data_IF_639410326409
#
_entry.id   IF_639410326409
#
_cell.length_a   1.000
_cell.length_b   1.000
_cell.length_c   1.000
_cell.angle_alpha   90.00
_cell.angle_beta   90.00
_cell.angle_gamma   90.00
#
_symmetry.space_group_name_H-M   'P 1'
#
loop_
_entity.id
_entity.type
_entity.pdbx_description
1 polymer ?
#
# COMPACT_ATOMS: atom_id res chain seq x y z
N UNK A 1 -27.32 -16.48 -3.21
CA UNK A 1 -26.58 -15.48 -4.13
C UNK A 1 -25.22 -15.42 -3.36
N UNK A 2 -24.21 -15.60 -3.90
CA UNK A 2 -22.75 -14.88 -3.63
C UNK A 2 -22.76 -13.69 -4.59
N UNK A 3 -22.26 -12.59 -3.96
CA UNK A 3 -22.56 -11.30 -4.84
C UNK A 3 -21.01 -11.63 -6.07
N UNK A 4 -21.08 -11.61 -7.30
CA UNK A 4 -20.12 -11.02 -7.95
C UNK A 4 -18.81 -10.49 -7.46
N UNK A 5 -17.70 -11.14 -7.81
CA UNK A 5 -16.61 -10.29 -6.61
C UNK A 5 -16.21 -8.86 -7.38
N UNK A 6 -17.11 -8.08 -8.04
CA UNK A 6 -16.27 -6.95 -9.09
C UNK A 6 -17.77 -5.82 -9.50
N UNK A 7 -18.86 -5.91 -9.11
CA UNK A 7 -19.63 -4.95 -9.65
C UNK A 7 -19.13 -3.96 -8.98
N UNK A 8 -18.32 -3.45 -8.03
CA UNK A 8 -18.02 -2.44 -7.44
C UNK A 8 -16.78 -1.70 -7.69
N UNK A 9 -16.06 -2.78 -8.33
CA UNK A 9 -14.72 -2.47 -9.17
C UNK A 9 -14.19 -1.28 -10.05
N UNK A 10 -14.73 -0.10 -10.03
CA UNK A 10 -14.30 0.84 -10.67
C UNK A 10 -13.02 1.26 -10.70
N UNK A 11 -12.15 0.80 -11.67
CA UNK A 11 -10.43 0.69 -11.93
C UNK A 11 -10.48 2.40 -11.20
N UNK A 12 -8.71 2.23 -11.31
CA UNK A 12 -7.93 3.68 -10.86
C UNK A 12 -8.14 4.56 -12.12
N UNK A 13 -8.14 5.98 -11.68
CA UNK A 13 -8.07 7.04 -12.74
C UNK A 13 -6.72 6.54 -14.03
N UNK A 14 -7.23 6.70 -15.16
CA UNK A 14 -6.20 6.92 -16.57
C UNK A 14 -5.52 8.12 -16.72
N UNK A 15 -3.80 7.83 -16.98
CA UNK A 15 -3.24 8.73 -17.13
C UNK A 15 -3.09 9.49 -18.36
N UNK A 16 -4.34 8.64 -19.30
CA UNK A 16 -4.85 8.83 -20.67
C UNK A 16 -5.89 8.93 -21.47
N UNK A 17 -6.08 10.26 -22.16
CA UNK A 17 -7.76 10.48 -22.39
C UNK A 17 -7.90 9.04 -23.26
N UNK A 18 -9.41 8.27 -23.16
CA UNK A 18 -9.60 7.08 -23.84
C UNK A 18 -9.72 7.09 -25.41
N UNK A 19 -10.43 8.39 -26.06
CA UNK A 19 -10.24 8.62 -27.09
C UNK A 19 -9.59 9.31 -27.94
N UNK A 20 -8.50 10.25 -27.60
CA UNK A 20 -7.31 10.79 -28.02
C UNK A 20 -6.49 9.93 -27.92
N UNK A 21 -5.78 9.55 -26.83
CA UNK A 21 -5.12 8.02 -26.46
C UNK A 21 -4.01 9.32 -25.88
N UNK A 22 -3.80 10.94 -26.15
CA UNK A 22 -2.70 11.56 -25.24
C UNK A 22 -3.01 11.63 -23.78
N UNK A 23 -1.76 11.35 -23.57
CA UNK A 23 -1.36 11.72 -21.67
C UNK A 23 -2.19 13.22 -21.06
N UNK A 24 -2.95 12.88 -20.12
CA UNK A 24 -3.43 14.10 -19.25
C UNK A 24 -1.93 14.90 -18.85
N UNK A 25 -2.28 16.35 -18.51
CA UNK A 25 -0.99 17.31 -18.34
C UNK A 25 -1.24 17.52 -16.70
N UNK A 26 -0.48 17.37 -16.25
CA UNK A 26 -0.35 17.88 -14.44
C UNK A 26 -1.38 19.38 -14.31
N UNK A 27 -2.43 19.48 -13.51
CA UNK A 27 -3.14 20.76 -13.77
C UNK A 27 -4.53 20.61 -14.22
N UNK A 28 -4.51 20.14 -15.61
CA UNK A 28 -5.16 20.57 -16.81
C UNK A 28 -6.71 19.71 -15.74
N UNK A 29 -7.94 19.98 -16.46
CA UNK A 29 -9.04 19.64 -16.52
C UNK A 29 -9.53 17.90 -17.47
N UNK A 30 -10.41 17.25 -17.11
CA UNK A 30 -10.64 16.10 -17.77
C UNK A 30 -12.35 15.59 -17.05
N UNK A 31 -12.74 14.89 -17.59
CA UNK A 31 -14.21 14.26 -17.49
C UNK A 31 -13.92 12.61 -17.37
N UNK A 32 -14.48 12.25 -16.34
CA UNK A 32 -14.48 10.82 -15.85
C UNK A 32 -15.84 10.24 -16.22
N UNK A 33 -16.10 9.24 -17.04
CA UNK A 33 -17.51 8.77 -17.05
C UNK A 33 -17.51 7.58 -16.72
N UNK A 34 -19.15 7.18 -16.17
CA UNK A 34 -18.82 6.03 -15.74
C UNK A 34 -20.14 5.52 -16.67
N UNK A 35 -19.55 4.12 -17.25
CA UNK A 35 -21.20 3.14 -17.75
C UNK A 35 -21.23 2.30 -16.84
N UNK A 36 -22.58 1.61 -16.98
CA UNK A 36 -23.20 0.49 -16.56
C UNK A 36 -23.63 -0.41 -17.16
N UNK A 37 -22.68 -1.21 -17.62
CA UNK A 37 -23.42 -2.69 -18.70
C UNK A 37 -23.19 -4.18 -18.36
N UNK A 38 -23.53 -5.14 -19.15
CA UNK A 38 -24.13 -6.70 -18.25
C UNK A 38 -23.00 -7.18 -17.62
N UNK A 39 -21.50 -6.28 -17.33
CA UNK A 39 -20.37 -7.14 -17.01
C UNK A 39 -19.81 -5.96 -15.73
N UNK A 40 -21.14 -4.93 -15.30
CA UNK A 40 -20.84 -4.10 -14.21
C UNK A 40 -20.41 -2.36 -14.74
N UNK A 41 -19.62 -1.74 -13.53
CA UNK A 41 -19.32 -0.50 -13.53
C UNK A 41 -17.87 -0.16 -14.99
N UNK A 42 -18.17 -0.02 -16.07
CA UNK A 42 -17.30 0.88 -16.81
C UNK A 42 -16.41 1.98 -16.83
N UNK A 43 -15.36 2.63 -16.36
CA UNK A 43 -15.00 3.71 -16.33
C UNK A 43 -14.39 4.23 -17.71
N UNK A 44 -14.46 5.05 -17.87
CA UNK A 44 -13.72 6.34 -19.29
C UNK A 44 -12.89 7.54 -18.91
N UNK A 45 -12.07 8.10 -18.92
CA UNK A 45 -11.40 8.99 -18.36
C UNK A 45 -11.09 9.92 -20.04
N UNK A 46 -11.88 11.14 -20.27
CA UNK A 46 -11.39 12.14 -21.54
C UNK A 46 -10.84 13.27 -21.18
N UNK A 47 -10.20 13.99 -22.47
CA UNK A 47 -9.99 15.22 -22.14
C UNK A 47 -11.23 15.98 -22.48
N UNK A 48 -10.74 17.27 -22.10
CA UNK A 48 -12.13 18.26 -22.57
C UNK A 48 -12.53 18.38 -23.57
N UNK A 49 -11.49 18.20 -24.98
CA UNK A 49 -11.56 18.08 -26.60
C UNK A 49 -12.52 16.66 -27.04
N UNK A 50 -11.91 15.77 -25.84
CA UNK A 50 -13.15 14.35 -26.07
C UNK A 50 -14.76 14.19 -25.70
N UNK A 51 -14.71 15.01 -24.44
CA UNK A 51 -15.72 15.11 -23.98
C UNK A 51 -17.01 16.35 -24.49
N UNK A 52 -16.08 17.26 -25.48
CA UNK A 52 -16.87 18.06 -26.28
C UNK A 52 -17.08 17.61 -27.54
N UNK A 53 -16.53 16.83 -28.09
CA UNK A 53 -16.36 15.54 -28.96
C UNK A 53 -17.66 14.40 -29.12
N UNK A 54 -17.87 14.10 -27.98
CA UNK A 54 -18.28 12.98 -27.65
C UNK A 54 -19.63 12.64 -28.47
N UNK A 55 -20.28 11.45 -28.46
CA UNK A 55 -21.66 11.11 -28.66
C UNK A 55 -22.43 11.11 -27.62
N UNK A 56 -23.73 12.24 -27.92
CA UNK A 56 -24.16 12.10 -26.74
C UNK A 56 -25.60 11.57 -26.49
N UNK A 57 -25.82 10.50 -27.70
CA UNK A 57 -27.01 9.62 -27.77
C UNK A 57 -26.13 8.24 -26.93
N UNK A 58 -25.21 8.16 -26.23
CA UNK A 58 -24.68 7.64 -25.38
C UNK A 58 -24.26 7.99 -24.36
N UNK A 59 -25.35 7.93 -23.29
CA UNK A 59 -25.46 8.57 -22.04
C UNK A 59 -24.53 8.01 -21.08
N UNK A 60 -23.64 7.94 -20.04
CA UNK A 60 -23.09 7.75 -19.67
C UNK A 60 -24.31 7.13 -17.67
N UNK A 61 -24.11 6.43 -17.35
CA UNK A 61 -24.61 6.43 -16.07
C UNK A 61 -24.37 7.49 -14.97
N UNK A 62 -23.16 7.61 -14.86
CA UNK A 62 -22.59 9.22 -14.06
C UNK A 62 -21.36 9.49 -14.95
N UNK A 63 -21.50 11.64 -15.15
CA UNK A 63 -19.83 12.11 -14.78
C UNK A 63 -19.47 13.11 -14.32
N UNK A 64 -18.18 13.64 -13.91
CA UNK A 64 -18.09 14.63 -13.52
C UNK A 64 -16.57 15.20 -14.00
N UNK A 65 -16.15 16.36 -13.78
CA UNK A 65 -15.09 17.13 -13.96
C UNK A 65 -14.25 16.85 -12.96
N UNK A 66 -12.82 16.81 -13.25
CA UNK A 66 -11.59 16.64 -12.38
C UNK A 66 -10.72 17.29 -12.54
N UNK A 67 -9.78 17.66 -11.97
CA UNK A 67 -8.12 18.20 -12.04
C UNK A 67 -7.38 17.26 -11.88
N UNK A 68 -6.36 16.81 -12.88
CA UNK A 68 -5.90 15.72 -13.18
C UNK A 68 -4.05 15.81 -12.14
N UNK A 69 -4.18 15.36 -11.05
CA UNK A 69 -2.59 15.34 -10.90
C UNK A 69 -2.29 13.66 -10.70
N UNK A 70 -0.82 13.58 -11.34
CA UNK A 70 -0.20 12.63 -11.42
C UNK A 70 -0.08 12.11 -9.93
N UNK A 71 -0.28 11.07 -9.99
CA UNK A 71 0.46 10.26 -8.35
C UNK A 71 1.51 10.15 -8.42
N UNK A 72 1.88 10.61 -7.40
CA UNK A 72 3.45 10.80 -6.63
C UNK A 72 4.36 9.44 -7.26
N UNK A 73 5.33 9.37 -7.72
CA UNK A 73 5.98 8.63 -7.88
C UNK A 73 6.00 7.46 -6.41
N UNK A 74 5.58 5.95 -7.18
CA UNK A 74 6.11 5.30 -5.98
C UNK A 74 6.94 5.35 -4.88
N UNK A 75 7.21 5.75 -3.62
CA UNK A 75 8.15 6.10 -2.93
C UNK A 75 9.35 4.79 -3.47
N UNK A 76 10.77 5.09 -3.95
CA UNK A 76 11.57 3.73 -4.09
C UNK A 76 10.95 3.45 -2.70
N UNK A 77 10.78 2.02 -2.62
CA UNK A 77 11.38 1.27 -1.26
C UNK A 77 12.16 1.52 -0.70
N UNK A 78 12.58 2.86 0.35
CA UNK A 78 13.80 2.62 0.83
C UNK A 78 14.31 1.52 1.50
N UNK A 79 14.63 0.21 1.37
CA UNK A 79 15.52 -0.60 1.62
C UNK A 79 16.27 -1.57 0.27
N UNK A 80 17.57 -0.74 0.23
CA UNK A 80 18.46 -2.14 -0.40
C UNK A 80 19.49 -1.32 0.44
N UNK A 81 20.19 -1.68 1.25
CA UNK A 81 21.80 -2.33 1.38
C UNK A 81 21.84 -2.55 2.94
N UNK A 82 21.29 -2.74 3.40
CA UNK A 82 21.29 -4.05 4.69
C UNK A 82 19.81 -4.73 4.39
N UNK A 83 20.04 -6.40 4.21
CA UNK A 83 18.59 -6.77 4.25
C UNK A 83 17.63 -6.37 5.21
N UNK A 84 16.27 -6.02 5.10
CA UNK A 84 15.71 -5.84 6.56
C UNK A 84 15.57 -6.90 7.47
N UNK A 85 15.28 -8.21 6.98
CA UNK A 85 15.59 -9.25 7.53
C UNK A 85 16.66 -9.27 8.41
N UNK A 86 18.36 -8.69 7.84
CA UNK A 86 19.35 -8.91 8.25
C UNK A 86 19.51 -8.16 9.76
N UNK A 87 18.93 -6.85 9.29
CA UNK A 87 18.65 -5.58 10.69
C UNK A 87 17.83 -6.39 11.73
N UNK A 88 16.62 -7.13 11.11
CA UNK A 88 15.76 -7.86 12.25
C UNK A 88 16.34 -8.60 12.78
N UNK A 89 17.27 -9.40 12.51
CA UNK A 89 17.94 -10.54 12.87
C UNK A 89 18.94 -10.53 13.82
N UNK A 90 19.41 -8.62 13.92
CA UNK A 90 20.76 -8.00 14.40
C UNK A 90 20.04 -7.67 15.79
N UNK A 91 18.47 -6.78 15.74
CA UNK A 91 18.34 -6.48 16.91
C UNK A 91 17.03 -7.66 17.35
N UNK A 92 17.01 -8.77 17.02
CA UNK A 92 16.30 -9.53 17.78
C UNK A 92 17.71 -10.47 18.18
N UNK A 93 18.59 -10.47 18.35
CA UNK A 93 19.92 -10.99 18.62
C UNK A 93 20.68 -10.16 19.64
N UNK A 94 19.90 -8.93 19.86
CA UNK A 94 20.87 -7.85 20.76
C UNK A 94 20.25 -8.13 22.39
N UNK A 95 21.18 -7.59 23.04
CA UNK A 95 20.44 -7.69 24.96
C UNK A 95 19.45 -7.30 25.05
N UNK A 96 19.25 -6.05 24.33
CA UNK A 96 17.43 -5.22 24.47
C UNK A 96 17.44 -4.97 23.13
N UNK A 97 16.31 -5.92 22.89
CA UNK A 97 16.53 -5.06 21.67
C UNK A 97 14.86 -4.20 21.43
N UNK A 98 15.25 -3.26 20.29
CA UNK A 98 13.91 -2.01 20.36
C UNK A 98 12.83 -2.77 19.76
N UNK A 99 11.90 -2.96 20.97
CA UNK A 99 10.53 -3.57 20.45
C UNK A 99 9.88 -3.24 19.45
N UNK A 100 9.42 -1.55 19.54
CA UNK A 100 8.93 -0.54 18.28
C UNK A 100 9.44 -0.90 16.79
N UNK A 101 11.14 -1.02 16.81
CA UNK A 101 11.84 -1.33 15.42
C UNK A 101 11.68 -2.50 15.28
N UNK A 102 11.93 -3.64 16.13
CA UNK A 102 11.48 -4.91 16.00
C UNK A 102 9.91 -5.26 15.57
N UNK A 103 9.00 -5.09 15.44
CA UNK A 103 7.45 -4.57 15.43
C UNK A 103 7.39 -4.27 13.98
N UNK A 104 8.00 -3.46 13.74
CA UNK A 104 7.38 -2.51 12.53
C UNK A 104 8.46 -2.98 11.49
N UNK A 105 9.83 -3.54 11.27
CA UNK A 105 10.07 -4.67 10.71
C UNK A 105 9.74 -5.97 10.83
N UNK A 106 9.32 -6.08 11.57
CA UNK A 106 8.34 -7.95 11.37
C UNK A 106 7.07 -7.33 10.39
N UNK A 107 6.28 -6.70 11.03
CA UNK A 107 5.42 -6.09 10.11
C UNK A 107 5.23 -5.69 8.47
N UNK A 108 6.80 -4.92 8.30
CA UNK A 108 7.30 -4.39 7.20
C UNK A 108 7.68 -6.21 6.27
N UNK A 109 8.19 -7.22 6.80
CA UNK A 109 8.76 -8.36 6.59
C UNK A 109 7.80 -8.97 6.30
N UNK A 110 6.42 -9.43 7.16
CA UNK A 110 5.61 -9.83 6.69
C UNK A 110 4.35 -9.14 5.58
N UNK A 111 4.20 -8.25 5.38
CA UNK A 111 4.26 -7.53 4.06
C UNK A 111 4.31 -7.93 3.00
N UNK A 112 5.91 -8.14 3.15
CA UNK A 112 6.82 -8.74 1.65
C UNK A 112 6.55 -10.26 1.75
N UNK A 113 6.20 -10.96 2.34
CA UNK A 113 5.92 -12.50 2.28
C UNK A 113 7.21 -12.57 2.69
N UNK A 114 8.25 -12.12 3.55
CA UNK A 114 9.52 -13.07 3.87
C UNK A 114 9.07 -13.49 5.13
N UNK A 115 8.74 -13.10 6.14
CA UNK A 115 7.81 -13.43 7.54
C UNK A 115 6.56 -13.81 7.54
N UNK A 116 5.95 -15.14 8.11
CA UNK A 116 4.59 -15.40 8.55
C UNK A 116 4.20 -15.43 9.40
N UNK A 117 3.41 -14.46 9.64
CA UNK A 117 2.82 -14.15 11.42
C UNK A 117 2.01 -15.76 11.56
N UNK A 118 2.08 -16.53 12.55
CA UNK A 118 1.68 -18.20 12.44
C UNK A 118 0.66 -18.25 13.81
N UNK A 119 1.55 -16.61 15.07
CA UNK A 119 0.57 -17.05 15.86
C UNK A 119 0.61 -15.53 16.35
N UNK A 120 -0.57 -15.45 17.43
CA UNK A 120 -0.61 -14.80 18.50
C UNK A 120 -0.66 -14.71 19.72
N UNK A 121 0.48 -14.54 21.17
CA UNK A 121 -0.09 -15.06 22.24
C UNK A 121 -0.27 -14.07 23.31
N UNK A 122 -1.15 -13.95 24.08
CA UNK A 122 -1.18 -13.20 25.03
C UNK A 122 -0.62 -13.85 26.49
N UNK A 123 0.10 -12.77 26.56
CA UNK A 123 1.12 -13.11 28.36
C UNK A 123 0.26 -12.46 29.33
N UNK A 124 0.25 -12.86 30.57
CA UNK A 124 -0.12 -12.63 31.67
C UNK A 124 0.01 -11.29 31.75
N UNK A 125 -1.01 -9.82 32.08
CA UNK A 125 -1.04 -8.16 32.15
C UNK A 125 -1.08 -7.90 31.29
N UNK A 126 -1.57 -7.99 29.63
CA UNK A 126 -2.08 -7.67 28.65
C UNK A 126 -0.77 -7.48 27.29
N UNK A 127 0.18 -8.02 27.88
CA UNK A 127 1.42 -7.89 26.65
C UNK A 127 1.34 -8.94 25.64
N UNK A 128 1.23 -8.90 24.60
CA UNK A 128 1.17 -9.77 22.98
C UNK A 128 2.19 -9.69 22.72
N UNK A 129 2.60 -11.34 22.33
CA UNK A 129 3.69 -11.61 21.86
C UNK A 129 3.06 -12.06 20.15
N UNK A 130 3.77 -11.56 19.12
CA UNK A 130 3.64 -12.17 17.65
C UNK A 130 4.70 -13.26 17.28
N UNK A 131 4.25 -14.25 17.19
CA UNK A 131 5.13 -15.55 16.22
C UNK A 131 5.43 -15.46 15.07
N UNK A 132 6.70 -15.57 14.35
CA UNK A 132 7.06 -15.19 13.16
C UNK A 132 7.41 -16.02 12.61
N UNK A 133 7.17 -17.14 11.44
CA UNK A 133 7.98 -18.12 11.18
C UNK A 133 8.54 -17.69 9.09
N UNK A 134 10.05 -17.83 9.43
CA UNK A 134 10.27 -17.20 8.00
C UNK A 134 10.26 -18.45 7.16
N UNK A 135 9.47 -18.02 5.90
CA UNK A 135 9.21 -18.93 5.03
C UNK A 135 10.13 -19.35 4.10
N UNK A 136 11.52 -19.49 4.33
CA UNK A 136 12.68 -20.09 3.83
C UNK A 136 13.86 -20.83 4.55
N UNK A 137 13.67 -20.77 5.67
CA UNK A 137 14.83 -21.12 6.84
C UNK A 137 13.68 -21.68 7.82
N UNK A 138 12.79 -21.31 7.72
CA UNK A 138 11.52 -22.21 8.95
C UNK A 138 12.31 -21.49 10.73
N UNK A 139 13.00 -20.22 10.53
CA UNK A 139 13.47 -19.59 11.69
C UNK A 139 12.45 -18.80 12.24
N UNK A 140 12.04 -19.56 13.34
CA UNK A 140 11.17 -18.71 14.56
C UNK A 140 11.27 -17.40 15.08
N UNK A 141 10.43 -16.55 14.90
CA UNK A 141 11.03 -15.51 16.01
C UNK A 141 9.60 -14.60 17.00
N UNK A 142 10.19 -14.64 17.95
CA UNK A 142 9.19 -14.15 19.26
C UNK A 142 9.35 -12.43 19.52
N UNK A 143 8.28 -11.51 18.51
CA UNK A 143 8.13 -10.29 18.43
C UNK A 143 7.39 -9.87 19.79
N UNK A 144 7.69 -8.85 20.48
CA UNK A 144 6.96 -8.24 21.27
C UNK A 144 5.99 -7.48 20.34
N UNK A 145 4.68 -6.64 21.49
CA UNK A 145 3.54 -6.44 20.49
C UNK A 145 3.74 -5.06 21.66
N UNK A 146 4.32 -3.92 21.19
CA UNK A 146 4.31 -2.63 22.25
C UNK A 146 2.57 -2.43 21.75
N UNK A 147 2.26 -2.63 21.22
CA UNK A 147 0.77 -1.52 21.33
C UNK A 147 0.66 -0.05 21.03
N UNK A 148 1.29 -0.15 19.84
CA UNK A 148 1.90 1.37 19.48
C UNK A 148 0.48 2.16 19.00
N UNK A 149 0.39 3.38 19.90
CA UNK A 149 -0.43 4.41 19.52
C UNK A 149 -0.42 4.60 18.35
N UNK A 150 -1.82 5.07 17.70
CA UNK A 150 -1.36 6.00 16.04
C UNK A 150 -0.65 7.05 16.34
N UNK A 151 -0.45 7.68 17.12
CA UNK A 151 0.63 9.28 17.50
C UNK A 151 1.79 8.59 17.85
N UNK A 152 2.18 7.30 17.91
CA UNK A 152 3.56 6.55 17.99
C UNK A 152 4.28 6.12 16.60
N UNK A 153 3.22 5.91 15.32
CA UNK A 153 3.65 5.39 14.49
C UNK A 153 4.64 5.77 13.62
N UNK A 154 4.08 7.14 13.03
CA UNK A 154 5.39 8.45 12.62
C UNK A 154 6.72 8.01 13.03
N UNK A 155 6.89 8.61 14.40
CA UNK A 155 8.26 8.36 14.82
C UNK A 155 8.66 7.15 15.27
N UNK A 156 8.34 5.94 15.16
CA UNK A 156 8.88 5.16 15.21
C UNK A 156 9.16 4.24 13.48
N UNK A 157 8.44 4.80 12.37
CA UNK A 157 8.64 4.67 10.94
C UNK A 157 9.89 5.56 11.15
N UNK A 158 10.14 6.95 11.28
CA UNK A 158 11.39 7.36 10.98
C UNK A 158 12.58 7.08 11.48
N UNK A 159 12.37 6.58 13.14
CA UNK A 159 13.25 5.45 13.72
C UNK A 159 13.82 4.47 12.95
N UNK A 160 13.02 3.76 12.41
CA UNK A 160 13.02 2.24 11.56
C UNK A 160 13.90 3.25 10.13
N UNK A 161 13.40 3.94 9.24
CA UNK A 161 14.01 4.48 8.64
C UNK A 161 15.29 4.69 8.66
N UNK A 162 15.73 5.62 9.95
CA UNK A 162 16.93 6.45 10.39
C UNK A 162 17.52 4.89 10.86
N UNK A 163 17.58 3.65 11.18
CA UNK A 163 18.21 2.44 11.29
C UNK A 163 18.61 1.99 10.19
N UNK A 164 17.54 1.80 9.06
CA UNK A 164 18.03 1.54 7.98
C UNK A 164 19.05 2.32 6.92
N UNK A 165 18.97 3.87 7.37
CA UNK A 165 20.00 4.42 6.70
C UNK A 165 21.28 4.34 7.60
N UNK A 166 21.40 4.26 8.54
CA UNK A 166 22.51 3.98 9.27
C UNK A 166 23.27 2.61 9.47
N UNK A 167 22.51 1.85 9.43
CA UNK A 167 23.44 0.05 8.86
C UNK A 167 24.10 -0.07 7.83
N UNK A 168 24.84 1.39 7.28
CA UNK A 168 25.22 1.37 6.01
C UNK A 168 26.89 1.37 6.62
N UNK A 169 27.89 0.35 6.23
CA UNK A 169 29.42 0.73 6.21
C UNK A 169 30.10 2.08 5.59
#
# INVERSE_FOLDING_TARGET
>A
MNPLPNEWAIRHRADFCAVTHRPFVSGEYFYTLLYHDANGYRREDLSEEAWRNRNENIQPFSFWKSRYEPLPPKAAEPVAKENAEQLFRRLMASDNPPANACYVLAAMLERKRVLKQVKTESRNRGRRVLIYEQGTTGDVFVVPDPQLRLDEVETVQNEVAELLLSATP
#
